data_IF_906155083127
#
_entry.id   IF_906155083127
#
_cell.length_a   1.000
_cell.length_b   1.000
_cell.length_c   1.000
_cell.angle_alpha   90.00
_cell.angle_beta   90.00
_cell.angle_gamma   90.00
#
_symmetry.space_group_name_H-M   'P 1'
#
loop_
_entity.id
_entity.type
_entity.pdbx_description
1 polymer ?
#
# COMPACT_ATOMS: atom_id res chain seq x y z
N UNK A 1 21.38 -13.65 31.88
CA UNK A 1 21.53 -15.20 30.86
C UNK A 1 20.61 -16.35 31.36
N UNK A 2 19.66 -15.77 30.19
CA UNK A 2 19.05 -17.00 30.09
C UNK A 2 18.33 -17.57 28.48
N UNK A 3 19.87 -18.31 28.50
CA UNK A 3 19.74 -18.88 27.18
C UNK A 3 18.59 -20.13 27.26
N UNK A 4 17.40 -19.72 27.17
CA UNK A 4 16.55 -20.86 26.70
C UNK A 4 16.96 -21.54 25.71
N UNK A 5 17.32 -22.68 25.47
CA UNK A 5 17.81 -23.42 24.40
C UNK A 5 16.36 -24.03 23.79
N UNK A 6 15.38 -23.41 22.77
CA UNK A 6 14.70 -24.07 21.91
C UNK A 6 14.52 -25.24 21.20
N UNK A 7 14.49 -26.12 21.50
CA UNK A 7 14.19 -27.21 20.26
C UNK A 7 14.44 -26.67 19.33
N UNK A 8 15.71 -27.26 18.11
CA UNK A 8 15.88 -27.10 16.99
C UNK A 8 14.77 -26.85 15.85
N UNK A 9 13.60 -27.50 15.79
CA UNK A 9 12.59 -27.02 15.24
C UNK A 9 12.01 -25.85 14.94
N UNK A 10 11.93 -24.76 16.39
CA UNK A 10 10.92 -23.85 16.93
C UNK A 10 12.39 -22.85 16.26
N UNK A 11 13.21 -22.66 16.03
CA UNK A 11 13.95 -21.81 15.39
C UNK A 11 14.19 -21.00 14.08
N UNK A 12 13.14 -22.08 13.32
CA UNK A 12 12.11 -21.88 11.98
C UNK A 12 11.43 -21.17 11.99
N UNK A 13 10.72 -21.13 13.29
CA UNK A 13 9.07 -20.49 13.08
C UNK A 13 9.78 -19.40 14.37
N UNK A 14 10.39 -18.77 15.12
CA UNK A 14 10.59 -18.31 16.21
C UNK A 14 9.81 -16.56 15.80
N UNK A 15 10.61 -16.26 14.24
CA UNK A 15 9.73 -15.13 14.28
C UNK A 15 8.37 -14.99 14.08
N UNK A 16 7.75 -15.96 14.03
CA UNK A 16 6.13 -15.85 14.30
C UNK A 16 6.10 -15.99 16.07
N UNK A 17 6.53 -17.78 15.88
CA UNK A 17 5.71 -17.85 17.30
C UNK A 17 6.17 -16.71 18.31
N UNK A 18 7.33 -16.09 18.81
CA UNK A 18 7.09 -15.01 19.62
C UNK A 18 6.45 -13.90 19.30
N UNK A 19 5.78 -13.66 18.38
CA UNK A 19 4.73 -12.43 18.19
C UNK A 19 3.22 -12.70 18.22
N UNK A 20 2.79 -14.06 18.71
CA UNK A 20 2.04 -15.13 17.98
C UNK A 20 0.46 -13.77 18.72
N UNK A 21 0.49 -13.01 19.43
CA UNK A 21 -0.44 -12.31 19.83
C UNK A 21 -0.64 -11.19 18.79
N UNK A 22 0.36 -10.26 18.57
CA UNK A 22 0.43 -9.33 17.32
C UNK A 22 -0.73 -10.18 16.01
N UNK A 23 -0.31 -11.75 15.78
CA UNK A 23 -0.81 -11.98 14.68
C UNK A 23 -2.42 -12.35 15.25
N UNK A 24 -2.75 -12.71 16.52
CA UNK A 24 -4.30 -12.85 16.90
C UNK A 24 -4.90 -11.64 16.39
N UNK A 25 -4.54 -10.25 16.78
CA UNK A 25 -5.09 -9.07 16.39
C UNK A 25 -5.39 -8.83 15.55
N UNK A 26 -4.35 -8.90 14.66
CA UNK A 26 -4.73 -8.34 13.17
C UNK A 26 -5.13 -10.19 12.18
N UNK A 27 -5.32 -11.02 12.75
CA UNK A 27 -6.59 -11.70 12.51
C UNK A 27 -7.73 -11.42 12.68
N UNK A 28 -7.92 -10.84 14.02
CA UNK A 28 -9.63 -10.62 14.72
C UNK A 28 -10.18 -9.54 13.20
N UNK A 29 -8.57 -8.53 13.22
CA UNK A 29 -8.86 -7.32 12.46
C UNK A 29 -9.48 -7.48 10.89
N UNK A 30 -8.81 -8.42 10.08
CA UNK A 30 -9.08 -8.90 9.24
C UNK A 30 -10.50 -9.41 8.88
N UNK A 31 -10.92 -10.22 9.94
CA UNK A 31 -11.84 -11.24 10.11
C UNK A 31 -13.31 -10.43 10.37
N UNK A 32 -13.01 -9.40 11.19
CA UNK A 32 -13.63 -8.30 10.97
C UNK A 32 -14.40 -7.39 9.87
N UNK A 33 -13.33 -7.43 9.83
CA UNK A 33 -13.13 -6.26 7.63
C UNK A 33 -14.09 -7.30 7.06
N UNK A 34 -13.76 -8.40 6.62
CA UNK A 34 -14.34 -9.66 6.01
C UNK A 34 -15.91 -9.73 6.36
N UNK A 35 -16.52 -9.68 7.66
CA UNK A 35 -16.98 -9.89 8.13
C UNK A 35 -18.67 -8.64 7.90
N UNK A 36 -18.11 -7.63 7.84
CA UNK A 36 -18.39 -5.88 7.85
C UNK A 36 -18.45 -5.51 6.08
N UNK A 37 -17.35 -6.21 5.00
CA UNK A 37 -17.91 -5.68 3.83
C UNK A 37 -18.76 -7.23 3.77
N UNK A 38 -18.81 -8.17 3.64
CA UNK A 38 -19.58 -9.22 3.19
C UNK A 38 -21.12 -9.54 3.75
N UNK A 39 -21.81 -9.32 5.04
CA UNK A 39 -22.48 -9.84 5.50
C UNK A 39 -23.42 -8.66 6.02
N UNK A 40 -22.99 -7.21 6.06
CA UNK A 40 -23.53 -5.84 6.41
C UNK A 40 -24.53 -5.97 5.07
N UNK A 41 -25.90 -5.76 5.08
CA UNK A 41 -27.07 -5.33 4.34
C UNK A 41 -26.78 -3.98 3.86
N UNK A 42 -26.67 -3.35 2.95
CA UNK A 42 -26.37 -1.95 2.84
C UNK A 42 -27.81 -1.89 1.87
N UNK A 43 -28.51 -0.67 2.08
CA UNK A 43 -29.85 -0.67 1.21
C UNK A 43 -29.13 0.02 -0.24
N UNK A 44 -30.19 -1.01 -0.29
CA UNK A 44 -30.01 -0.63 -2.22
C UNK A 44 -29.22 -1.29 -2.91
N UNK A 45 -28.03 -1.98 -2.34
CA UNK A 45 -26.69 -2.54 -2.73
C UNK A 45 -26.96 -4.27 -2.43
N UNK A 46 -25.54 -5.22 -3.46
CA UNK A 46 -25.79 -6.14 -3.21
C UNK A 46 -25.07 -6.39 -2.13
N UNK A 47 -25.05 -7.64 -1.63
CA UNK A 47 -24.13 -8.09 -0.49
C UNK A 47 -22.88 -8.34 -0.29
N UNK A 48 -21.79 -7.83 -0.09
CA UNK A 48 -20.57 -8.07 -0.65
C UNK A 48 -20.11 -7.16 -1.63
N UNK A 49 -20.94 -5.97 -2.28
CA UNK A 49 -20.59 -5.36 -3.11
C UNK A 49 -19.50 -4.49 -2.82
N UNK A 50 -17.93 -4.31 -4.00
CA UNK A 50 -17.25 -4.12 -3.69
C UNK A 50 -16.50 -3.22 -4.92
N UNK A 51 -17.79 -2.90 -5.93
CA UNK A 51 -17.46 -2.01 -6.87
C UNK A 51 -18.03 -0.56 -6.75
N UNK A 52 -17.56 0.46 -7.98
CA UNK A 52 -17.25 2.17 -7.52
C UNK A 52 -18.93 2.39 -7.91
N UNK A 53 -20.29 1.56 -8.32
CA UNK A 53 -21.08 2.37 -8.53
C UNK A 53 -21.44 3.27 -9.84
N UNK A 54 -22.30 4.29 -9.54
CA UNK A 54 -22.39 5.23 -10.97
C UNK A 54 -22.52 4.53 -12.24
N UNK A 55 -21.83 4.56 -13.39
CA UNK A 55 -22.02 3.52 -14.39
C UNK A 55 -21.01 2.60 -15.00
N UNK A 56 -20.63 2.06 -13.29
CA UNK A 56 -20.04 0.57 -13.26
C UNK A 56 -20.94 -0.78 -13.23
N UNK A 57 -21.04 -1.74 -13.36
CA UNK A 57 -22.12 -2.82 -13.20
C UNK A 57 -23.09 -2.76 -14.36
N UNK A 58 -22.43 -1.99 -15.48
CA UNK A 58 -24.14 -1.42 -16.69
C UNK A 58 -24.75 -0.26 -15.82
N UNK A 59 -24.10 0.43 -14.71
CA UNK A 59 -25.12 1.35 -13.86
C UNK A 59 -26.33 0.54 -12.96
N UNK A 60 -26.43 -0.45 -12.84
CA UNK A 60 -26.69 -1.34 -12.22
C UNK A 60 -27.30 -0.73 -10.29
N UNK A 61 -26.04 -0.07 -9.93
CA UNK A 61 -26.34 -0.03 -8.33
C UNK A 61 -25.55 1.52 -8.10
N UNK A 62 -26.01 2.71 -9.11
CA UNK A 62 -25.13 3.70 -9.06
C UNK A 62 -24.94 4.35 -8.15
N UNK A 63 -25.83 4.05 -7.07
CA UNK A 63 -25.80 4.95 -5.10
C UNK A 63 -24.52 4.00 -4.26
N UNK A 64 -24.15 2.85 -4.87
CA UNK A 64 -23.52 1.88 -4.00
C UNK A 64 -22.10 2.30 -4.04
N UNK A 65 -21.67 3.58 -4.16
CA UNK A 65 -19.97 3.52 -4.28
C UNK A 65 -19.47 2.87 -2.88
N UNK A 66 -18.52 2.02 -3.08
CA UNK A 66 -17.49 1.25 -2.01
C UNK A 66 -18.21 0.79 -0.88
N UNK A 67 -19.47 0.27 -1.51
CA UNK A 67 -20.28 -0.99 -0.57
C UNK A 67 -20.81 -0.33 0.83
N UNK A 68 -20.23 -1.47 1.60
CA UNK A 68 -20.39 -1.16 3.02
C UNK A 68 -18.89 -0.66 3.79
N UNK A 69 -18.31 -0.42 2.92
CA UNK A 69 -16.82 1.00 3.25
C UNK A 69 -17.65 2.13 3.50
N UNK A 70 -18.21 2.56 2.41
CA UNK A 70 -18.99 3.53 2.16
C UNK A 70 -20.23 4.24 2.83
N UNK A 71 -20.98 3.26 3.10
CA UNK A 71 -22.02 3.37 4.07
C UNK A 71 -21.64 3.78 5.51
N UNK A 72 -20.71 2.69 6.10
CA UNK A 72 -19.87 2.93 7.19
C UNK A 72 -19.37 4.38 7.50
N UNK A 73 -18.33 4.33 6.51
CA UNK A 73 -17.55 6.04 6.73
C UNK A 73 -19.20 7.08 6.35
N UNK A 74 -20.15 7.32 6.00
CA UNK A 74 -20.76 7.66 5.79
C UNK A 74 -21.79 7.66 7.32
N UNK A 75 -22.04 6.85 7.94
CA UNK A 75 -22.50 6.78 8.83
C UNK A 75 -21.97 7.25 10.20
N UNK A 76 -20.47 7.40 10.15
CA UNK A 76 -19.42 7.30 11.38
C UNK A 76 -19.29 8.99 10.99
N UNK A 77 -18.59 9.57 9.93
CA UNK A 77 -18.14 10.56 9.65
C UNK A 77 -19.06 11.46 8.88
N UNK A 78 -20.38 11.29 8.62
CA UNK A 78 -21.34 12.01 8.24
C UNK A 78 -21.30 12.47 7.06
N UNK A 79 -21.75 12.89 6.30
CA UNK A 79 -21.91 12.86 4.53
C UNK A 79 -21.01 14.47 4.48
N UNK A 80 -20.99 15.79 5.22
CA UNK A 80 -20.75 16.59 5.37
C UNK A 80 -18.77 16.70 5.67
N UNK A 81 -18.09 15.41 6.15
CA UNK A 81 -16.79 15.02 6.45
C UNK A 81 -16.35 14.23 4.96
N UNK A 82 -17.25 13.80 4.67
CA UNK A 82 -16.77 12.59 3.27
C UNK A 82 -16.06 13.17 2.46
N UNK A 83 -15.25 12.34 1.70
CA UNK A 83 -14.12 13.03 0.53
C UNK A 83 -14.98 13.15 -0.69
N UNK A 84 -15.03 14.40 -1.49
CA UNK A 84 -16.33 14.64 -2.37
C UNK A 84 -15.74 14.58 -3.67
N UNK A 85 -14.50 14.04 -3.58
CA UNK A 85 -13.33 14.13 -5.42
C UNK A 85 -12.67 12.82 -5.42
N UNK A 86 -13.27 11.53 -4.80
CA UNK A 86 -13.01 10.48 -5.27
C UNK A 86 -12.77 10.20 -6.76
N UNK A 87 -11.41 9.78 -7.02
CA UNK A 87 -11.20 9.06 -8.36
C UNK A 87 -12.29 8.18 -8.95
N UNK A 88 -13.13 7.56 -8.43
CA UNK A 88 -14.03 6.70 -9.03
C UNK A 88 -15.58 7.82 -9.57
N UNK A 89 -14.98 9.01 -9.33
CA UNK A 89 -16.10 10.26 -10.03
C UNK A 89 -16.13 10.32 -11.29
N UNK A 90 -14.99 10.85 -11.22
CA UNK A 90 -14.44 11.19 -12.84
C UNK A 90 -14.40 10.06 -13.79
N UNK A 91 -14.18 8.72 -13.34
CA UNK A 91 -14.26 7.37 -14.04
C UNK A 91 -15.59 6.90 -14.34
N UNK A 92 -16.13 6.50 -13.24
CA UNK A 92 -17.49 6.20 -13.09
C UNK A 92 -18.80 6.66 -13.00
N UNK A 93 -18.26 8.77 -12.89
CA UNK A 93 -19.70 9.22 -12.81
C UNK A 93 -20.67 9.12 -11.55
N UNK A 94 -20.02 8.59 -10.46
CA UNK A 94 -20.71 8.46 -9.39
C UNK A 94 -20.86 10.04 -8.43
N UNK A 95 -22.01 10.57 -8.42
CA UNK A 95 -23.05 11.23 -7.00
C UNK A 95 -22.41 11.15 -5.66
N UNK A 96 -22.11 9.95 -5.12
CA UNK A 96 -21.78 9.43 -4.05
C UNK A 96 -20.40 9.73 -3.25
N UNK A 97 -19.85 10.69 -2.28
CA UNK A 97 -19.02 11.18 -1.81
C UNK A 97 -18.00 9.83 -1.48
N UNK A 98 -17.08 9.48 -1.34
CA UNK A 98 -16.38 8.12 -1.22
C UNK A 98 -14.67 8.51 -0.75
N UNK A 99 -14.69 7.95 0.79
CA UNK A 99 -13.25 8.20 1.23
C UNK A 99 -12.66 7.33 1.33
N UNK A 100 -11.45 7.42 0.33
CA UNK A 100 -10.05 6.14 0.19
C UNK A 100 -9.83 5.40 1.12
N UNK A 101 -9.25 6.61 2.49
CA UNK A 101 -8.60 6.02 3.53
C UNK A 101 -9.22 6.29 4.95
N UNK A 102 -10.46 5.64 4.46
CA UNK A 102 -11.98 5.54 5.17
C UNK A 102 -11.90 4.18 6.36
N UNK A 103 -12.40 4.17 7.34
CA UNK A 103 -12.75 3.44 8.65
C UNK A 103 -12.01 1.89 8.06
N UNK A 104 -12.93 1.38 7.21
CA UNK A 104 -12.71 -0.06 6.84
C UNK A 104 -11.57 -0.49 6.18
N UNK A 105 -10.97 0.93 5.39
CA UNK A 105 -9.32 0.84 4.72
C UNK A 105 -8.38 0.98 5.40
N UNK A 106 -8.32 1.69 7.11
CA UNK A 106 -7.38 1.84 7.77
C UNK A 106 -7.42 0.48 8.23
N UNK A 107 -8.54 -1.08 8.49
CA UNK A 107 -8.01 -2.01 8.88
C UNK A 107 -6.66 -2.70 8.25
N UNK A 108 -7.48 -2.58 6.57
CA UNK A 108 -6.12 -3.21 5.80
C UNK A 108 -5.11 -2.37 5.69
N UNK A 109 -4.91 -1.32 5.97
CA UNK A 109 -3.69 -0.30 6.53
C UNK A 109 -2.51 -1.01 7.37
N UNK A 110 -3.45 -1.50 8.35
CA UNK A 110 -2.99 -1.65 9.74
C UNK A 110 -2.15 -3.29 9.12
N UNK A 111 -2.79 -4.50 8.38
CA UNK A 111 -2.56 -5.51 8.11
C UNK A 111 -0.88 -5.65 7.12
N UNK A 112 -1.23 -4.23 6.00
CA UNK A 112 -0.35 -3.88 5.26
C UNK A 112 1.27 -3.79 5.73
N UNK A 113 1.07 -2.83 6.89
CA UNK A 113 1.77 -1.79 7.82
C UNK A 113 2.45 -3.53 8.69
N UNK A 114 1.58 -3.99 9.26
CA UNK A 114 2.01 -5.58 9.94
C UNK A 114 3.02 -6.42 8.93
N UNK A 115 2.93 -6.54 7.90
CA UNK A 115 3.73 -6.90 6.90
C UNK A 115 5.15 -6.37 6.35
N UNK A 116 4.92 -5.10 6.59
CA UNK A 116 6.09 -4.53 7.01
C UNK A 116 6.91 -4.68 7.99
N UNK A 117 6.20 -5.00 9.57
CA UNK A 117 6.68 -4.98 10.68
C UNK A 117 7.31 -6.46 10.67
N UNK A 118 6.54 -7.59 10.07
CA UNK A 118 7.12 -8.95 9.91
C UNK A 118 8.27 -8.85 9.00
N UNK A 119 8.82 -8.36 7.61
CA UNK A 119 10.06 -8.42 7.13
C UNK A 119 10.71 -7.54 7.78
N UNK A 120 11.01 -6.52 8.75
CA UNK A 120 11.60 -6.04 9.64
C UNK A 120 12.38 -7.35 10.65
N UNK A 121 10.95 -7.50 11.38
CA UNK A 121 11.96 -9.01 12.43
C UNK A 121 12.46 -10.24 11.79
N UNK A 122 11.80 -10.57 10.66
CA UNK A 122 12.88 -11.46 9.66
C UNK A 122 14.21 -10.66 9.75
N UNK A 123 14.50 -9.36 9.74
CA UNK A 123 16.05 -9.09 9.08
C UNK A 123 16.93 -9.03 10.52
N UNK A 124 15.75 -8.68 11.75
CA UNK A 124 16.90 -8.35 13.03
C UNK A 124 17.03 -9.75 13.65
N UNK A 125 16.04 -10.73 13.59
CA UNK A 125 16.42 -11.95 13.74
C UNK A 125 17.03 -12.53 12.85
N UNK A 126 17.37 -12.83 11.98
CA UNK A 126 18.08 -13.41 11.12
C UNK A 126 19.40 -12.59 9.70
N UNK A 127 19.75 -11.41 11.52
CA UNK A 127 20.86 -10.22 10.79
C UNK A 127 22.28 -11.39 10.23
N UNK A 128 22.69 -12.13 11.19
CA UNK A 128 24.28 -13.13 10.82
C UNK A 128 23.94 -14.21 9.63
N UNK A 129 22.49 -14.07 9.03
CA UNK A 129 22.18 -15.23 8.53
C UNK A 129 21.32 -14.70 6.95
N UNK A 130 21.99 -14.12 5.99
CA UNK A 130 21.60 -13.12 4.92
C UNK A 130 20.40 -13.99 4.43
N UNK A 131 21.27 -15.36 3.71
CA UNK A 131 20.23 -16.57 3.26
C UNK A 131 19.33 -17.12 3.91
N UNK A 132 19.23 -16.73 5.29
CA UNK A 132 17.58 -17.23 5.69
C UNK A 132 17.04 -16.12 5.18
N UNK A 133 16.77 -14.89 5.83
CA UNK A 133 16.27 -13.48 4.93
C UNK A 133 15.60 -14.04 3.50
N UNK A 134 16.28 -14.33 3.03
CA UNK A 134 16.66 -14.42 1.49
C UNK A 134 15.00 -15.43 1.48
N UNK A 135 15.54 -16.48 2.06
CA UNK A 135 14.62 -17.79 2.19
C UNK A 135 12.95 -17.18 2.61
N UNK A 136 13.21 -16.50 3.53
CA UNK A 136 11.47 -16.13 4.24
C UNK A 136 10.74 -14.86 3.52
N UNK A 137 11.68 -13.90 2.83
CA UNK A 137 10.83 -13.02 2.22
C UNK A 137 10.57 -13.87 0.79
N UNK A 138 10.89 -15.02 0.18
CA UNK A 138 10.49 -15.87 -0.73
C UNK A 138 9.32 -16.48 -0.53
N UNK A 139 9.54 -17.11 0.66
CA UNK A 139 8.30 -18.09 1.55
C UNK A 139 7.28 -17.04 1.19
N UNK A 140 7.05 -15.44 1.94
CA UNK A 140 6.25 -14.52 2.38
C UNK A 140 5.66 -14.09 1.01
N UNK A 141 6.43 -13.76 0.12
CA UNK A 141 5.90 -13.46 -1.63
C UNK A 141 5.32 -14.59 -1.66
N UNK A 142 5.62 -15.99 -1.77
CA UNK A 142 4.92 -16.89 -2.50
C UNK A 142 3.77 -17.33 -1.90
N UNK A 143 3.14 -16.84 -0.32
CA UNK A 143 2.62 -17.43 0.37
C UNK A 143 1.34 -16.21 0.34
N UNK A 144 1.59 -14.80 0.57
CA UNK A 144 1.09 -13.49 -0.07
C UNK A 144 0.38 -13.87 -1.63
N UNK A 145 1.22 -13.74 -2.70
CA UNK A 145 0.85 -14.15 -3.46
C UNK A 145 -0.11 -15.11 -4.40
N UNK A 146 0.14 -16.48 -3.42
CA UNK A 146 -1.09 -17.55 -3.32
C UNK A 146 -2.28 -16.89 -2.76
N UNK A 147 -2.42 -16.44 -1.49
CA UNK A 147 -3.64 -15.86 -1.10
C UNK A 147 -4.49 -14.86 -2.41
N UNK A 148 -3.73 -13.70 -2.67
CA UNK A 148 -3.87 -12.91 -3.48
C UNK A 148 -4.53 -13.79 -4.72
N UNK A 149 -3.96 -14.60 -5.74
CA UNK A 149 -4.03 -15.31 -6.63
C UNK A 149 -5.64 -15.82 -6.44
N UNK A 150 -5.69 -16.60 -5.48
CA UNK A 150 -7.25 -17.19 -4.59
C UNK A 150 -8.16 -16.30 -4.83
N UNK A 151 -8.32 -15.24 -4.24
CA UNK A 151 -8.86 -13.97 -4.11
C UNK A 151 -9.32 -13.54 -4.97
N UNK A 152 -8.21 -13.14 -6.13
CA UNK A 152 -8.97 -12.59 -7.48
C UNK A 152 -9.24 -13.57 -8.32
N UNK A 153 -8.96 -14.89 -8.39
CA UNK A 153 -9.47 -15.91 -9.61
C UNK A 153 -8.12 -15.22 -10.59
N UNK A 154 -7.05 -14.66 -10.04
CA UNK A 154 -6.31 -14.53 -11.18
C UNK A 154 -6.05 -13.81 -12.28
N UNK A 155 -7.87 -12.83 -12.08
CA UNK A 155 -8.51 -11.94 -12.96
C UNK A 155 -7.97 -10.66 -12.43
N UNK A 156 -8.12 -9.12 -12.85
CA UNK A 156 -7.81 -8.05 -12.42
C UNK A 156 -9.30 -7.86 -11.69
N UNK A 157 -10.07 -7.86 -12.23
CA UNK A 157 -11.63 -6.97 -12.05
C UNK A 157 -12.42 -8.11 -11.52
N UNK A 158 -12.44 -9.28 -11.76
CA UNK A 158 -13.25 -10.16 -11.30
C UNK A 158 -12.83 -11.14 -10.06
N UNK A 159 -13.59 -12.26 -9.67
CA UNK A 159 -12.72 -12.83 -8.22
C UNK A 159 -13.91 -12.57 -6.86
N UNK A 160 -13.82 -13.11 -6.07
CA UNK A 160 -14.04 -12.98 -4.12
C UNK A 160 -14.22 -11.56 -4.54
N UNK A 161 -12.62 -11.42 -4.40
CA UNK A 161 -12.18 -9.62 -4.11
C UNK A 161 -11.02 -9.18 -4.95
N UNK A 162 -11.67 -8.36 -5.76
CA UNK A 162 -11.32 -7.77 -6.93
C UNK A 162 -9.79 -6.50 -6.22
N UNK A 163 -8.65 -6.73 -6.85
CA UNK A 163 -8.08 -5.43 -6.29
C UNK A 163 -8.61 -4.16 -6.67
N UNK A 164 -8.64 -3.74 -5.72
CA UNK A 164 -9.26 -1.98 -5.42
C UNK A 164 -8.32 -0.94 -4.55
N UNK A 165 -7.72 -0.60 -5.24
CA UNK A 165 -6.99 0.71 -4.06
C UNK A 165 -7.47 1.65 -3.44
N UNK A 166 -8.72 1.57 -3.89
CA UNK A 166 -9.86 3.44 -3.40
C UNK A 166 -10.45 2.21 -1.91
N UNK A 167 -10.44 0.99 -1.69
CA UNK A 167 -10.76 0.05 -0.45
C UNK A 167 -9.88 -0.63 -0.03
N UNK A 168 -8.53 -0.13 -0.12
CA UNK A 168 -7.44 -1.32 0.26
C UNK A 168 -8.23 -2.71 0.17
N UNK A 169 -8.35 -2.89 -1.09
CA UNK A 169 -9.18 -4.88 -0.62
C UNK A 169 -7.99 -5.24 -0.50
N UNK A 170 -8.08 -6.71 0.87
CA UNK A 170 -7.31 -6.96 1.32
C UNK A 170 -6.61 -8.18 0.38
N UNK A 171 -7.11 -8.53 -1.26
CA UNK A 171 -6.43 -8.75 -2.31
C UNK A 171 -5.39 -7.78 -2.95
N UNK A 172 -5.50 -6.40 -2.87
CA UNK A 172 -4.84 -5.23 -3.15
C UNK A 172 -3.37 -5.36 -2.19
N UNK A 173 -3.50 -5.33 -0.93
CA UNK A 173 -2.91 -5.58 0.31
C UNK A 173 -2.22 -6.71 0.17
N UNK A 174 -2.51 -7.65 -0.20
CA UNK A 174 -1.47 -9.20 -0.07
C UNK A 174 -0.72 -9.22 -1.51
N UNK A 175 -1.20 -8.59 -2.51
CA UNK A 175 -0.60 -8.42 -3.81
C UNK A 175 0.18 -7.04 -3.84
N UNK A 176 0.23 -6.33 -3.29
CA UNK A 176 1.34 -5.19 -2.80
C UNK A 176 2.55 -5.95 -1.88
N UNK A 177 2.15 -6.15 -0.72
CA UNK A 177 3.04 -7.03 0.13
C UNK A 177 3.69 -8.10 -0.95
N UNK A 178 3.30 -9.28 -1.03
CA UNK A 178 4.10 -10.30 -2.61
C UNK A 178 5.47 -9.33 -3.25
N UNK A 179 4.93 -8.22 -3.88
CA UNK A 179 5.91 -7.55 -4.74
C UNK A 179 7.07 -6.91 -3.87
N UNK A 180 5.98 -6.84 -2.31
CA UNK A 180 7.31 -5.75 -1.75
C UNK A 180 8.36 -6.48 -0.86
N UNK A 181 7.71 -7.75 -0.98
CA UNK A 181 8.86 -8.44 -0.64
C UNK A 181 9.50 -9.09 -1.46
N UNK A 182 9.61 -9.26 -2.31
CA UNK A 182 10.40 -9.41 -3.37
C UNK A 182 11.48 -8.26 -4.02
N UNK A 183 10.59 -7.39 -4.15
CA UNK A 183 11.54 -6.21 -4.56
C UNK A 183 12.19 -5.92 -2.87
N UNK A 184 11.63 -6.30 -1.79
CA UNK A 184 12.88 -5.78 -1.10
C UNK A 184 13.95 -6.79 -0.71
N UNK A 185 13.40 -8.26 -1.15
CA UNK A 185 14.61 -9.16 -1.43
C UNK A 185 15.77 -8.90 -2.25
N UNK A 186 15.04 -8.63 -3.28
CA UNK A 186 16.18 -8.44 -4.71
C UNK A 186 17.11 -6.96 -3.97
N UNK A 187 16.51 -6.13 -3.48
CA UNK A 187 17.25 -4.84 -2.84
C UNK A 187 18.47 -5.53 -1.75
N UNK A 188 17.83 -6.42 -0.67
CA UNK A 188 19.20 -6.71 -0.26
C UNK A 188 20.00 -7.66 -0.23
N UNK A 189 19.64 -8.22 -1.46
CA UNK A 189 20.72 -9.01 -1.76
C UNK A 189 22.15 -8.33 -2.47
N UNK A 190 21.42 -7.27 -3.23
CA UNK A 190 22.21 -6.28 -4.40
C UNK A 190 22.95 -5.19 -3.44
N UNK A 191 22.60 -4.93 -2.34
CA UNK A 191 22.89 -3.79 -1.47
C UNK A 191 23.99 -4.70 -0.28
N UNK A 192 22.92 -6.15 0.48
CA UNK A 192 23.94 -6.42 1.69
C UNK A 192 24.55 -7.33 1.45
N UNK A 193 24.08 -7.73 0.12
CA UNK A 193 24.62 -9.58 0.53
C UNK A 193 26.24 -9.26 -0.83
N UNK A 194 25.77 -8.43 -1.99
CA UNK A 194 26.67 -8.09 -3.19
C UNK A 194 27.21 -7.53 -2.81
N UNK A 195 26.83 -6.38 -1.95
CA UNK A 195 27.47 -5.04 -1.86
C UNK A 195 27.92 -4.01 -3.31
N UNK A 196 27.28 -4.90 -4.55
CA UNK A 196 27.12 -3.71 -5.64
C UNK A 196 26.99 -2.67 -5.98
N UNK A 197 25.94 -1.96 -4.75
CA UNK A 197 25.40 -0.71 -4.88
C UNK A 197 24.83 -0.24 -3.61
N UNK A 198 25.13 0.99 -3.46
CA UNK A 198 25.14 1.86 -2.02
C UNK A 198 23.55 2.23 -1.92
N UNK A 199 22.93 1.95 -2.73
CA UNK A 199 21.25 2.28 -2.56
C UNK A 199 21.49 3.99 -3.21
N UNK A 200 21.94 4.63 -3.99
CA UNK A 200 21.77 6.02 -4.10
C UNK A 200 21.17 6.13 -5.91
N UNK A 201 20.31 7.01 -5.75
CA UNK A 201 20.34 8.06 -5.38
C UNK A 201 19.07 7.72 -4.43
N UNK A 202 18.13 6.69 -4.45
CA UNK A 202 17.19 6.56 -3.63
C UNK A 202 17.44 6.76 -2.19
N UNK A 203 18.56 6.55 -1.61
CA UNK A 203 18.72 7.05 -0.08
C UNK A 203 18.54 8.79 -0.10
N UNK A 204 18.66 9.80 -0.78
CA UNK A 204 18.64 11.50 -0.64
C UNK A 204 17.55 11.29 -0.26
N UNK A 205 15.96 11.10 -1.43
CA UNK A 205 15.01 11.12 -1.08
C UNK A 205 14.53 10.68 0.13
N UNK A 206 14.79 9.06 0.00
CA UNK A 206 14.50 8.52 1.34
C UNK A 206 14.81 8.93 2.57
N UNK A 207 15.53 9.53 3.02
CA UNK A 207 16.18 10.11 4.35
C UNK A 207 14.91 11.63 4.73
N UNK A 208 14.76 12.26 3.58
CA UNK A 208 14.22 13.49 3.75
C UNK A 208 12.45 13.42 2.82
N UNK A 209 11.70 12.20 2.99
CA UNK A 209 10.48 12.24 2.27
C UNK A 209 9.30 13.11 2.12
N UNK A 210 9.36 13.17 3.97
CA UNK A 210 7.97 14.03 3.94
C UNK A 210 8.26 15.52 3.27
N UNK A 211 9.69 16.15 3.72
CA UNK A 211 10.36 17.49 3.20
C UNK A 211 9.74 17.34 1.58
N UNK A 212 10.22 16.48 1.06
CA UNK A 212 10.11 16.54 -0.48
C UNK A 212 8.68 15.84 -0.89
N UNK A 213 8.23 15.46 0.06
CA UNK A 213 6.37 15.05 -0.10
C UNK A 213 5.55 16.95 -0.15
N UNK A 214 5.97 17.15 1.04
CA UNK A 214 5.37 18.49 1.25
C UNK A 214 5.68 19.64 0.01
N UNK A 215 6.78 20.05 -0.05
CA UNK A 215 7.58 20.91 -0.96
C UNK A 215 7.45 20.15 -2.37
N UNK A 216 7.06 19.39 -2.73
CA UNK A 216 6.78 18.68 -4.19
C UNK A 216 5.11 19.19 -4.39
N UNK A 217 3.92 19.28 -3.67
CA UNK A 217 2.87 19.57 -3.02
C UNK A 217 3.01 20.83 -3.18
N UNK A 218 3.23 21.53 -2.60
CA UNK A 218 3.85 23.24 -2.78
C UNK A 218 4.08 24.21 -3.86
N UNK A 219 4.92 23.03 -4.37
CA UNK A 219 6.14 23.70 -5.56
C UNK A 219 5.40 23.24 -6.50
N UNK A 220 4.44 22.24 -6.67
CA UNK A 220 4.05 21.44 -7.53
C UNK A 220 3.47 21.82 -8.86
N UNK A 221 2.64 23.47 -8.98
CA UNK A 221 2.21 24.45 -10.09
C UNK A 221 3.40 25.02 -10.44
N UNK A 222 4.48 25.60 -10.11
CA UNK A 222 5.21 26.20 -10.18
C UNK A 222 6.31 26.29 -11.02
N UNK A 223 6.73 26.53 -11.85
CA UNK A 223 8.35 26.85 -13.02
C UNK A 223 9.50 26.28 -12.04
N UNK A 224 10.24 25.28 -12.24
CA UNK A 224 10.53 24.80 -13.11
C UNK A 224 9.31 23.02 -13.21
N UNK A 225 8.58 23.07 -12.02
CA UNK A 225 8.19 21.99 -11.33
C UNK A 225 6.84 21.45 -12.59
N UNK A 226 6.38 22.80 -12.79
CA UNK A 226 5.38 22.73 -13.91
C UNK A 226 5.26 23.97 -14.96
N UNK A 227 4.42 23.58 -15.61
CA UNK A 227 4.54 24.71 -17.04
C UNK A 227 3.17 24.34 -18.04
N UNK A 228 2.20 25.24 -18.34
CA UNK A 228 1.43 25.26 -19.36
C UNK A 228 2.03 24.37 -20.51
N UNK A 229 1.43 22.99 -20.63
CA UNK A 229 1.75 22.57 -21.82
C UNK A 229 1.24 22.84 -23.49
N UNK A 230 2.18 23.42 -24.24
CA UNK A 230 1.48 23.75 -25.52
C UNK A 230 1.30 22.59 -26.31
N UNK A 231 1.25 21.49 -26.24
CA UNK A 231 1.16 20.27 -27.28
C UNK A 231 0.20 19.15 -26.05
N UNK A 232 -1.10 19.37 -25.83
CA UNK A 232 -1.41 18.48 -24.73
C UNK A 232 -1.90 17.47 -25.84
N UNK A 233 -1.74 17.27 -26.96
CA UNK A 233 -2.18 15.57 -27.53
C UNK A 233 -0.75 14.77 -27.77
N UNK A 234 0.60 15.44 -27.50
CA UNK A 234 1.95 14.73 -27.24
C UNK A 234 2.34 14.06 -26.47
N UNK A 235 2.73 13.14 -25.83
CA UNK A 235 3.16 12.54 -24.41
C UNK A 235 4.30 13.01 -24.01
N UNK A 236 4.86 13.66 -25.23
CA UNK A 236 6.69 13.63 -25.03
C UNK A 236 7.07 15.36 -24.09
N UNK A 237 5.96 15.99 -24.24
CA UNK A 237 6.22 17.49 -23.19
C UNK A 237 5.53 16.93 -21.77
N UNK A 238 4.97 16.02 -21.58
CA UNK A 238 4.51 15.85 -20.08
C UNK A 238 5.45 14.72 -19.62
N UNK A 239 6.06 13.69 -19.87
CA UNK A 239 7.28 12.80 -19.87
C UNK A 239 8.36 14.15 -19.38
N UNK A 240 8.57 14.65 -20.76
CA UNK A 240 10.07 15.70 -20.29
C UNK A 240 9.70 16.68 -18.67
N UNK A 241 8.27 17.15 -18.74
CA UNK A 241 7.89 17.83 -17.75
C UNK A 241 8.03 16.83 -16.57
N UNK A 242 7.34 15.54 -16.31
CA UNK A 242 7.99 15.05 -14.86
C UNK A 242 8.93 14.16 -14.57
N UNK A 243 9.91 13.90 -15.89
CA UNK A 243 11.14 13.69 -15.78
C UNK A 243 11.94 15.05 -15.26
N UNK A 244 11.77 15.82 -15.49
CA UNK A 244 12.72 17.23 -15.23
C UNK A 244 11.94 17.73 -13.42
N UNK A 245 11.12 17.49 -13.29
CA UNK A 245 10.93 17.59 -11.97
C UNK A 245 11.16 16.50 -11.18
N UNK A 246 11.12 15.56 -11.68
CA UNK A 246 11.88 14.33 -10.13
C UNK A 246 13.21 14.44 -10.36
N UNK A 247 13.65 14.74 -11.52
CA UNK A 247 15.54 14.77 -11.62
C UNK A 247 15.49 15.94 -10.60
N UNK A 248 15.03 17.24 -10.57
CA UNK A 248 15.16 18.35 -9.52
C UNK A 248 15.24 18.28 -7.64
N UNK A 249 13.80 17.05 -7.85
CA UNK A 249 13.83 16.94 -6.51
C UNK A 249 14.80 15.90 -6.24
N UNK A 250 15.72 15.01 -6.80
CA UNK A 250 16.41 14.13 -6.35
C UNK A 250 17.58 15.13 -5.96
N UNK A 251 17.79 16.32 -7.26
CA UNK A 251 18.81 17.13 -6.79
C UNK A 251 18.64 17.69 -5.70
N UNK A 252 17.79 18.29 -5.22
CA UNK A 252 17.15 18.99 -3.55
C UNK A 252 17.72 18.55 -2.92
N UNK A 253 17.02 17.02 -2.73
CA UNK A 253 17.32 15.94 -1.91
C UNK A 253 18.37 15.42 -1.33
N UNK A 254 19.59 15.45 -2.82
CA UNK A 254 20.89 15.39 -2.46
C UNK A 254 21.71 16.40 -2.03
N UNK A 255 20.89 17.88 -2.06
CA UNK A 255 21.55 19.07 -1.63
C UNK A 255 21.22 19.21 -0.10
N UNK A 256 20.31 18.63 0.14
CA UNK A 256 19.76 18.74 1.94
C UNK A 256 20.59 17.38 2.55
N UNK A 257 20.90 16.56 1.96
CA UNK A 257 22.04 15.12 2.35
C UNK A 257 22.92 15.91 2.65
N UNK A 258 23.87 16.27 1.63
CA UNK A 258 24.99 17.16 1.78
C UNK A 258 25.39 18.20 2.93
N UNK A 259 24.29 18.49 3.32
CA UNK A 259 23.68 19.70 4.08
C UNK A 259 23.60 19.10 5.17
N UNK A 260 23.46 17.87 5.36
CA UNK A 260 22.91 17.08 6.87
C UNK A 260 21.78 17.56 7.28
N UNK A 261 20.92 18.05 6.36
CA UNK A 261 19.28 18.77 6.98
C UNK A 261 18.37 17.74 6.60
N UNK A 262 18.17 16.99 7.83
CA UNK A 262 16.99 15.74 7.74
C UNK A 262 15.76 16.20 8.81
N UNK A 263 14.49 16.52 7.92
CA UNK A 263 13.46 16.67 8.88
C UNK A 263 12.62 15.55 9.22
N UNK A 264 12.00 15.48 10.46
CA UNK A 264 11.91 13.63 10.93
C UNK A 264 10.44 14.52 11.97
N UNK A 265 9.27 14.27 11.95
CA UNK A 265 8.10 14.84 12.19
C UNK A 265 7.93 13.78 13.32
#
# INVERSE_FOLDING_TARGET
>A
TYFIVFDTWWASVRDIVLYWPEWIIVVILELLWLCLTFLLPVPGCPRGYLGPGGIGDDGKYPNCTGGAAGYIDKWLLGEDHMYHHPTCKEMYKTTQPFDPEGTLGTINSIVLAFFGLQAGKIILMYRQQPLSILKRFLIWAVLLGFISAILTKCTQNEGFIPINKNLWSLSFVTTLSCFSFVLLGIMFYVIDVKKWWGGQPFIFPGMNSILIYVASSLLGTYFPFRWEMKYATSHAEPLFQHLLATSLWVLIAYLFYKKKFFLKI
#
